data_IF_294546726121
#
_entry.id   IF_294546726121
#
_cell.length_a   1.000
_cell.length_b   1.000
_cell.length_c   1.000
_cell.angle_alpha   90.00
_cell.angle_beta   90.00
_cell.angle_gamma   90.00
#
_symmetry.space_group_name_H-M   'P 1'
#
loop_
_entity.id
_entity.type
_entity.pdbx_description
1 polymer ?
#
# COMPACT_ATOMS: atom_id res chain seq x y z
N UNK A 1 4.76 -17.39 -12.16
CA UNK A 1 5.68 -18.39 -11.16
C UNK A 1 6.35 -19.57 -12.03
N UNK A 2 5.13 -20.31 -12.58
CA UNK A 2 6.08 -21.08 -14.02
C UNK A 2 7.58 -20.39 -14.60
N UNK A 3 7.18 -19.21 -15.21
CA UNK A 3 8.55 -18.11 -16.02
C UNK A 3 9.69 -18.41 -14.34
N UNK A 4 9.64 -18.89 -13.39
CA UNK A 4 11.20 -19.18 -12.60
C UNK A 4 11.07 -18.14 -11.83
N UNK A 5 10.38 -17.06 -11.56
CA UNK A 5 9.96 -16.39 -10.06
C UNK A 5 9.46 -16.85 -8.48
N UNK A 6 10.75 -16.00 -7.99
CA UNK A 6 11.26 -16.94 -6.51
C UNK A 6 9.99 -16.76 -5.75
N UNK A 7 9.03 -15.43 -5.97
CA UNK A 7 8.15 -14.64 -5.33
C UNK A 7 7.36 -13.93 -6.22
N UNK A 8 6.27 -13.49 -6.03
CA UNK A 8 5.08 -12.67 -6.53
C UNK A 8 4.35 -11.63 -5.84
N UNK A 9 4.64 -10.65 -6.20
CA UNK A 9 3.99 -9.37 -5.95
C UNK A 9 2.77 -9.12 -6.15
N UNK A 10 1.64 -9.11 -5.34
CA UNK A 10 0.67 -8.83 -5.71
C UNK A 10 -0.47 -7.52 -5.24
N UNK A 11 -0.58 -6.77 -6.09
CA UNK A 11 -1.37 -5.79 -6.20
C UNK A 11 -1.57 -5.02 -7.40
N UNK A 12 -3.06 -4.72 -7.98
CA UNK A 12 -3.29 -3.89 -9.26
C UNK A 12 -4.22 -2.72 -8.53
N UNK A 13 -4.25 -1.64 -8.64
CA UNK A 13 -4.60 -0.48 -8.03
C UNK A 13 -5.22 0.39 -6.96
N UNK A 14 -4.42 -0.58 -5.87
CA UNK A 14 -5.08 -0.66 -4.63
C UNK A 14 -3.74 0.71 -4.09
N UNK A 15 -3.04 0.96 -4.73
CA UNK A 15 -1.79 2.24 -3.97
C UNK A 15 -2.74 3.60 -3.93
N UNK A 16 -2.36 4.10 -2.42
CA UNK A 16 -3.06 5.33 -2.54
C UNK A 16 -2.61 6.68 -3.21
N UNK A 17 -2.08 6.81 -4.49
CA UNK A 17 -1.38 7.18 -5.27
C UNK A 17 -1.96 7.28 -6.71
N UNK A 18 -2.63 5.84 -7.37
CA UNK A 18 -2.73 4.95 -8.09
C UNK A 18 -4.11 5.32 -8.54
N UNK A 19 -4.07 5.51 -10.36
CA UNK A 19 -5.24 5.88 -10.22
C UNK A 19 -5.91 4.83 -11.18
N UNK A 20 -4.86 3.67 -11.82
CA UNK A 20 -5.07 2.62 -12.95
C UNK A 20 -6.66 2.08 -12.73
N UNK A 21 -7.25 1.99 -11.58
CA UNK A 21 -8.76 1.77 -11.34
C UNK A 21 -9.75 2.48 -12.18
N UNK A 22 -9.65 3.86 -11.70
CA UNK A 22 -10.35 4.76 -12.19
C UNK A 22 -10.00 4.95 -13.84
N UNK A 23 -8.67 5.02 -14.59
CA UNK A 23 -8.82 5.11 -15.68
C UNK A 23 -8.26 4.05 -16.49
N UNK A 24 -8.38 3.03 -16.29
CA UNK A 24 -8.45 1.57 -17.02
C UNK A 24 -9.46 0.92 -16.56
N UNK A 25 -10.70 1.16 -15.93
CA UNK A 25 -11.35 0.06 -15.12
C UNK A 25 -10.80 -1.19 -14.66
N UNK A 26 -9.55 -1.11 -14.25
CA UNK A 26 -8.79 -2.20 -14.30
C UNK A 26 -8.34 -2.49 -13.21
N UNK A 27 -8.55 -3.63 -12.18
CA UNK A 27 -8.12 -4.09 -10.89
C UNK A 27 -9.42 -4.88 -10.10
N UNK A 28 -8.07 -5.46 -9.17
CA UNK A 28 -9.34 -6.03 -8.15
C UNK A 28 -9.41 -5.93 -6.53
N UNK A 29 -9.76 -5.96 -5.64
CA UNK A 29 -9.85 -5.52 -4.26
C UNK A 29 -8.95 -6.24 -3.60
N UNK A 30 -7.96 -5.46 -2.96
CA UNK A 30 -6.78 -6.08 -2.61
C UNK A 30 -6.62 -7.34 -1.91
N UNK A 31 -7.64 -7.34 -0.60
CA UNK A 31 -7.49 -8.71 0.11
C UNK A 31 -8.36 -9.93 -0.92
N UNK A 32 -9.39 -9.66 -1.52
CA UNK A 32 -9.23 -10.56 -2.54
C UNK A 32 -8.15 -11.36 -3.23
N UNK A 33 -7.37 -9.99 -4.06
CA UNK A 33 -6.28 -10.37 -4.77
C UNK A 33 -5.36 -11.19 -4.38
N UNK A 34 -4.76 -10.82 -3.00
CA UNK A 34 -3.53 -11.65 -1.86
C UNK A 34 -4.44 -12.65 -1.37
N UNK A 35 -5.75 -13.28 -1.42
CA UNK A 35 -6.11 -14.45 -0.86
C UNK A 35 -6.35 -15.51 -2.18
N UNK A 36 -6.97 -14.96 -3.42
CA UNK A 36 -6.99 -15.80 -4.53
C UNK A 36 -5.61 -16.02 -4.78
N UNK A 37 -4.22 -15.26 -4.98
CA UNK A 37 -2.71 -15.37 -5.17
C UNK A 37 -2.19 -16.29 -4.30
N UNK A 38 -2.51 -15.86 -2.84
CA UNK A 38 -1.65 -17.25 -2.06
C UNK A 38 -2.25 -18.54 -1.70
N UNK A 39 -3.83 -18.49 -2.16
CA UNK A 39 -3.87 -20.03 -2.70
C UNK A 39 -3.75 -20.67 -3.53
N UNK A 40 -2.99 -19.74 -4.80
CA UNK A 40 -2.26 -20.35 -5.65
C UNK A 40 -1.07 -20.51 -5.69
N UNK A 41 -0.09 -19.71 -5.07
CA UNK A 41 1.26 -19.91 -4.66
C UNK A 41 1.91 -20.76 -3.69
N UNK A 42 0.87 -20.92 -2.98
CA UNK A 42 1.14 -21.58 -1.61
C UNK A 42 0.86 -23.24 -1.85
N UNK A 43 0.25 -23.93 -2.97
CA UNK A 43 0.64 -24.62 -3.73
C UNK A 43 1.91 -25.54 -4.21
N UNK A 44 2.43 -24.39 -4.65
CA UNK A 44 3.77 -24.17 -5.11
C UNK A 44 5.05 -23.76 -4.24
N UNK A 45 4.80 -23.26 -2.66
CA UNK A 45 5.56 -23.17 -1.69
C UNK A 45 6.01 -21.67 -1.92
N UNK A 46 5.62 -20.77 -3.02
CA UNK A 46 5.80 -19.51 -3.36
C UNK A 46 5.58 -18.35 -2.48
N UNK A 47 6.11 -17.78 -1.66
CA UNK A 47 5.76 -16.53 -0.43
C UNK A 47 5.42 -15.46 -1.83
N UNK A 48 4.21 -15.12 -1.23
CA UNK A 48 3.96 -13.50 -2.16
C UNK A 48 3.59 -12.18 -1.14
N UNK A 49 3.80 -10.95 -1.72
CA UNK A 49 4.09 -9.79 -1.17
C UNK A 49 2.60 -9.13 -1.71
N UNK A 50 1.94 -8.68 -0.28
CA UNK A 50 0.79 -7.89 -0.61
C UNK A 50 1.17 -6.11 -1.19
N UNK A 51 1.15 -5.33 -1.81
CA UNK A 51 1.89 -4.78 -2.40
C UNK A 51 0.70 -3.54 -2.54
N UNK A 52 0.45 -2.53 -1.78
CA UNK A 52 -0.80 -1.00 -2.16
C UNK A 52 -1.44 -1.28 -0.84
N UNK A 53 -2.58 -0.08 -0.45
CA UNK A 53 -3.47 -0.16 -0.01
C UNK A 53 -3.78 -0.22 1.09
N UNK A 54 -3.05 -0.46 2.18
CA UNK A 54 -2.04 -0.23 3.71
C UNK A 54 -2.26 1.61 4.36
N UNK A 55 -3.56 1.69 4.73
CA UNK A 55 -3.71 2.52 5.18
C UNK A 55 -3.07 2.76 7.07
N UNK A 56 -3.88 1.34 7.62
CA UNK A 56 -3.24 1.16 9.25
C UNK A 56 -2.48 -0.04 9.63
N UNK A 57 -2.34 -0.03 10.56
CA UNK A 57 -1.13 -0.97 10.83
C UNK A 57 -2.07 -2.64 10.85
N UNK A 58 -3.35 -2.20 11.41
CA UNK A 58 -4.49 -3.33 11.24
C UNK A 58 -4.84 -3.79 9.39
N UNK A 59 -4.47 -3.57 8.76
CA UNK A 59 -4.64 -3.56 7.10
C UNK A 59 -3.39 -4.65 7.07
N UNK A 60 -2.16 -4.54 7.89
CA UNK A 60 -1.05 -5.60 7.55
C UNK A 60 -1.48 -6.28 8.10
N UNK A 61 -2.22 -6.57 9.37
CA UNK A 61 -2.44 -7.95 9.97
C UNK A 61 -3.47 -8.75 8.95
N UNK A 62 -4.59 -8.29 8.20
CA UNK A 62 -5.21 -8.41 7.69
C UNK A 62 -4.68 -9.15 6.13
N UNK A 63 -3.67 -8.39 5.47
CA UNK A 63 -3.06 -8.72 4.56
C UNK A 63 -2.28 -9.55 4.76
N UNK A 64 -1.59 -10.37 5.77
CA UNK A 64 -0.97 -11.74 5.91
C UNK A 64 -1.79 -12.44 6.65
N UNK A 65 -2.77 -12.60 7.16
CA UNK A 65 -3.65 -13.31 7.54
C UNK A 65 -4.57 -13.84 6.44
N UNK A 66 -4.93 -12.89 5.33
CA UNK A 66 -4.86 -13.15 3.89
C UNK A 66 -3.97 -14.10 3.57
N UNK A 67 -2.94 -14.18 3.66
CA UNK A 67 -2.00 -15.56 3.06
C UNK A 67 -0.82 -14.73 2.31
N UNK A 68 -0.66 -13.17 2.51
CA UNK A 68 0.66 -12.73 2.49
C UNK A 68 1.75 -13.05 3.06
N UNK A 69 2.70 -12.90 2.56
CA UNK A 69 4.36 -13.55 3.39
C UNK A 69 4.85 -12.47 4.01
N UNK A 70 4.86 -10.58 2.98
CA UNK A 70 5.16 -9.70 3.61
C UNK A 70 4.46 -8.56 3.19
N UNK A 71 4.19 -7.66 3.48
CA UNK A 71 3.78 -6.45 2.90
C UNK A 71 4.54 -5.25 2.34
N UNK A 72 4.43 -4.57 1.03
CA UNK A 72 4.66 -3.16 0.28
C UNK A 72 4.27 -2.21 1.12
N UNK A 73 4.73 -0.93 1.18
CA UNK A 73 4.02 0.05 2.02
C UNK A 73 4.69 1.41 1.28
N UNK A 74 3.74 1.97 0.87
CA UNK A 74 4.39 3.10 -0.19
C UNK A 74 4.27 4.48 1.00
N UNK A 75 2.91 5.08 0.56
CA UNK A 75 2.21 6.32 1.61
C UNK A 75 2.63 6.48 3.16
N UNK A 76 3.01 5.30 3.89
CA UNK A 76 3.01 5.52 5.58
C UNK A 76 4.30 5.60 5.79
N UNK A 77 5.37 5.92 4.54
CA UNK A 77 6.96 5.78 4.57
C UNK A 77 7.35 6.77 4.13
N UNK A 78 6.62 7.43 3.02
CA UNK A 78 6.91 8.65 2.74
C UNK A 78 7.03 9.89 3.15
N UNK A 79 6.44 9.77 4.45
CA UNK A 79 6.70 11.23 5.36
C UNK A 79 7.66 11.01 6.08
N UNK A 80 8.62 9.57 6.21
CA UNK A 80 9.69 9.57 6.51
C UNK A 80 10.81 9.99 6.47
N UNK A 81 11.62 10.90 7.65
CA UNK A 81 13.05 11.74 7.55
C UNK A 81 13.54 10.76 6.16
N UNK A 82 13.79 9.23 6.41
CA UNK A 82 14.91 8.55 5.51
C UNK A 82 14.37 8.74 4.07
N UNK A 83 13.09 8.91 3.80
CA UNK A 83 12.34 8.96 2.45
C UNK A 83 13.40 10.06 1.87
N UNK A 84 13.35 9.85 -0.04
CA UNK A 84 13.65 10.57 -0.38
C UNK A 84 12.92 12.04 -0.69
N UNK A 85 13.50 13.31 -0.49
CA UNK A 85 12.57 14.69 -1.29
C UNK A 85 13.14 15.69 0.28
N UNK A 86 13.06 16.92 0.41
CA UNK A 86 12.87 17.78 1.05
C UNK A 86 11.97 17.91 1.95
N UNK A 87 11.81 18.47 3.66
CA UNK A 87 10.36 19.09 4.42
C UNK A 87 9.65 20.25 3.33
N UNK A 88 8.94 20.30 3.53
CA UNK A 88 7.77 21.32 2.82
C UNK A 88 6.84 21.79 4.03
N UNK A 89 7.08 23.31 3.88
CA UNK A 89 5.86 23.95 4.87
C UNK A 89 4.58 23.96 4.27
N UNK A 90 3.92 23.86 4.32
CA UNK A 90 2.48 24.03 4.12
C UNK A 90 1.50 24.23 4.77
N UNK A 91 0.80 25.78 5.08
CA UNK A 91 -0.19 25.88 5.96
C UNK A 91 -0.14 25.21 7.48
N UNK A 92 0.97 25.78 8.01
CA UNK A 92 1.91 25.62 9.11
C UNK A 92 2.62 24.36 9.05
N UNK A 93 2.24 23.36 8.52
CA UNK A 93 2.14 21.94 8.61
C UNK A 93 3.65 21.56 8.07
N UNK A 94 4.65 20.63 8.42
CA UNK A 94 5.29 19.75 7.72
C UNK A 94 4.77 18.53 7.16
N UNK A 95 5.26 18.79 5.67
CA UNK A 95 4.73 17.50 4.36
C UNK A 95 6.15 17.03 3.45
N UNK A 96 5.95 15.85 3.05
CA UNK A 96 7.38 15.46 2.17
C UNK A 96 6.28 15.05 0.60
N UNK A 97 7.01 15.28 -0.55
CA UNK A 97 6.15 15.27 -1.20
C UNK A 97 5.84 13.47 -1.85
N UNK A 98 5.12 12.87 -2.69
CA UNK A 98 4.55 11.77 -2.39
C UNK A 98 4.21 11.26 -3.91
N UNK A 99 4.38 10.81 -4.69
CA UNK A 99 4.34 10.32 -6.08
C UNK A 99 4.00 9.01 -6.66
N UNK A 100 3.09 8.78 -7.30
CA UNK A 100 2.64 7.76 -7.70
C UNK A 100 3.73 7.30 -8.97
N UNK A 101 4.34 6.31 -9.23
CA UNK A 101 5.24 5.95 -10.83
C UNK A 101 4.60 5.87 -11.90
N UNK A 102 3.31 6.16 -11.65
CA UNK A 102 2.70 6.25 -12.81
C UNK A 102 2.34 8.17 -13.31
N UNK A 103 2.31 8.83 -12.28
CA UNK A 103 2.22 10.07 -12.79
C UNK A 103 3.18 11.06 -13.59
N UNK A 104 2.56 11.87 -14.45
CA UNK A 104 3.32 12.83 -15.16
C UNK A 104 5.15 12.93 -15.13
N UNK A 105 5.27 13.53 -13.80
CA UNK A 105 6.91 13.84 -13.10
C UNK A 105 7.34 12.61 -12.56
N UNK A 106 6.49 11.32 -12.69
CA UNK A 106 7.66 9.97 -12.62
C UNK A 106 7.93 9.73 -13.95
N UNK A 107 6.95 9.68 -14.69
CA UNK A 107 7.05 8.85 -16.19
C UNK A 107 8.10 10.24 -16.78
N UNK A 108 8.20 11.07 -16.24
CA UNK A 108 9.55 11.91 -17.32
C UNK A 108 10.42 11.53 -16.75
N UNK A 109 10.85 10.65 -15.57
CA UNK A 109 12.20 10.39 -15.37
C UNK A 109 12.74 9.23 -15.40
N UNK A 110 13.11 8.85 -14.63
CA UNK A 110 13.93 6.93 -14.52
C UNK A 110 12.78 6.40 -14.38
N UNK A 111 11.62 6.49 -14.23
CA UNK A 111 10.55 5.36 -14.37
C UNK A 111 9.81 4.73 -15.96
N UNK A 112 10.54 5.99 -16.81
CA UNK A 112 9.89 5.93 -18.03
C UNK A 112 9.71 4.33 -18.68
N UNK A 113 10.35 3.63 -18.10
CA UNK A 113 11.11 1.65 -18.36
C UNK A 113 9.93 1.58 -17.52
N UNK A 114 9.04 1.24 -16.78
CA UNK A 114 8.20 0.18 -15.87
C UNK A 114 6.75 0.90 -16.44
N UNK A 115 6.77 2.02 -17.51
CA UNK A 115 5.00 2.05 -18.13
C UNK A 115 5.74 1.82 -19.66
N UNK A 116 7.08 2.17 -20.37
CA UNK A 116 6.91 1.75 -21.67
C UNK A 116 6.83 0.35 -22.23
N UNK A 117 5.66 0.61 -22.72
CA UNK A 117 5.32 -0.50 -23.46
C UNK A 117 6.75 -1.33 -24.49
N UNK A 118 7.38 -2.27 -24.90
CA UNK A 118 8.23 -2.62 -25.29
C UNK A 118 7.97 -2.40 -27.07
N UNK A 119 7.20 -1.77 -27.22
CA UNK A 119 6.63 -0.79 -28.63
C UNK A 119 6.65 0.42 -29.04
N UNK A 120 7.67 0.99 -28.92
CA UNK A 120 8.10 2.38 -29.97
C UNK A 120 9.53 1.98 -30.05
N UNK A 121 9.77 2.10 -31.36
CA UNK A 121 10.51 2.79 -32.83
C UNK A 121 10.56 4.02 -32.39
N UNK A 122 10.89 4.82 -32.26
CA UNK A 122 10.16 6.36 -32.32
C UNK A 122 10.89 7.11 -31.85
N UNK A 123 11.77 8.41 -31.74
CA UNK A 123 12.56 9.28 -31.39
C UNK A 123 12.33 10.18 -30.24
N UNK A 124 10.62 10.56 -29.78
CA UNK A 124 10.11 11.56 -29.14
C UNK A 124 10.29 11.03 -27.72
N UNK A 125 10.73 12.01 -26.71
CA UNK A 125 10.79 11.65 -25.43
C UNK A 125 9.48 12.12 -24.47
N UNK A 126 8.45 12.61 -25.29
CA UNK A 126 6.88 12.63 -25.42
C UNK A 126 6.21 10.80 -24.96
N UNK A 127 6.79 10.38 -26.21
CA UNK A 127 6.46 8.76 -26.48
C UNK A 127 7.14 7.68 -25.50
N UNK A 128 8.40 7.83 -24.88
CA UNK A 128 8.89 6.79 -24.62
C UNK A 128 8.42 5.69 -23.17
N UNK A 129 7.23 6.67 -22.79
CA UNK A 129 6.49 5.74 -21.58
C UNK A 129 5.09 4.48 -22.62
N UNK A 130 5.29 4.88 -23.80
CA UNK A 130 4.06 4.18 -24.31
C UNK A 130 2.99 4.53 -24.12
N UNK A 131 2.36 4.54 -22.59
CA UNK A 131 0.74 4.84 -21.77
C UNK A 131 0.71 6.58 -21.60
N UNK A 132 -0.06 7.07 -23.01
CA UNK A 132 -0.78 8.21 -23.06
C UNK A 132 -1.63 8.87 -22.08
N UNK A 133 -2.20 7.75 -21.24
CA UNK A 133 -2.84 8.41 -20.17
C UNK A 133 -2.14 8.24 -18.32
N UNK A 134 -1.96 9.04 -18.00
CA UNK A 134 -1.30 8.87 -16.45
C UNK A 134 -2.06 7.68 -15.71
N UNK A 135 -1.06 6.85 -14.89
CA UNK A 135 -2.01 6.00 -13.81
C UNK A 135 -1.16 6.26 -12.41
N UNK A 136 -1.53 7.74 -12.43
CA UNK A 136 -1.15 8.06 -10.71
C UNK A 136 -1.21 9.71 -10.97
N UNK A 137 -0.92 10.11 -9.45
CA UNK A 137 -1.09 11.87 -9.33
C UNK A 137 0.32 11.51 -8.30
N UNK A 138 0.44 12.76 -8.40
CA UNK A 138 1.56 14.03 -7.36
C UNK A 138 1.00 14.17 -5.84
N UNK A 139 1.00 14.09 -5.09
CA UNK A 139 0.60 14.90 -3.92
C UNK A 139 2.35 14.68 -2.73
N UNK A 140 1.22 15.25 -1.46
CA UNK A 140 1.93 15.24 -0.42
C UNK A 140 1.74 14.53 1.11
N UNK A 141 2.38 13.90 1.73
CA UNK A 141 2.23 13.39 2.96
C UNK A 141 2.66 14.18 4.19
N UNK A 142 1.69 14.02 5.18
CA UNK A 142 2.44 14.60 6.23
C UNK A 142 4.20 14.37 6.80
N UNK A 143 5.18 15.23 7.20
CA UNK A 143 6.13 14.58 8.18
C UNK A 143 5.93 13.59 8.84
N UNK A 144 6.95 12.32 9.33
CA UNK A 144 6.22 11.72 10.42
C UNK A 144 7.40 11.82 11.21
N UNK A 145 8.77 12.01 10.94
CA UNK A 145 10.06 12.01 11.54
C UNK A 145 10.63 10.43 11.30
N UNK A 146 11.09 9.78 12.18
CA UNK A 146 12.25 8.56 11.66
C UNK A 146 11.74 7.58 11.21
N UNK A 147 11.37 7.02 10.21
CA UNK A 147 11.22 5.65 9.57
C UNK A 147 10.63 4.19 10.73
N UNK A 148 12.33 4.79 11.73
CA UNK A 148 12.19 3.41 12.81
C UNK A 148 10.19 3.98 13.82
N UNK A 149 10.28 4.65 14.10
CA UNK A 149 9.08 5.46 14.96
C UNK A 149 7.88 4.95 14.27
N UNK A 150 7.47 4.87 13.09
CA UNK A 150 6.78 4.30 12.39
C UNK A 150 6.99 3.36 12.12
N UNK A 151 7.51 1.93 12.00
CA UNK A 151 8.16 0.85 11.95
C UNK A 151 7.64 0.34 13.13
N UNK A 152 8.01 1.25 14.27
CA UNK A 152 6.89 0.64 15.74
C UNK A 152 6.21 0.58 15.88
N UNK A 153 5.56 1.52 14.89
CA UNK A 153 3.68 0.76 15.56
C UNK A 153 3.43 0.15 14.55
N UNK A 154 3.87 0.06 13.28
CA UNK A 154 3.44 -0.57 12.34
C UNK A 154 3.10 -2.09 13.35
N UNK A 155 4.56 -2.41 13.89
CA UNK A 155 4.74 -3.87 14.72
C UNK A 155 4.06 -4.20 15.73
N UNK A 156 4.03 -2.55 16.15
CA UNK A 156 2.83 -3.07 17.92
C UNK A 156 1.78 -3.42 17.31
N UNK A 157 0.79 -2.65 15.90
CA UNK A 157 -0.52 -3.10 15.57
C UNK A 157 -0.46 -4.55 14.98
N UNK A 158 0.33 -5.13 14.90
CA UNK A 158 0.50 -6.77 13.95
C UNK A 158 0.59 -7.21 15.06
N UNK A 159 1.67 -6.94 16.17
CA UNK A 159 1.56 -7.75 17.36
C UNK A 159 0.41 -7.74 17.50
N UNK A 160 -0.26 -7.03 18.38
CA UNK A 160 -1.80 -7.12 18.87
C UNK A 160 -2.43 -7.70 18.13
N UNK A 161 -2.77 -7.52 16.96
CA UNK A 161 -3.49 -8.33 15.89
C UNK A 161 -3.24 -10.20 15.91
N UNK A 162 -1.87 -10.16 16.19
CA UNK A 162 -1.79 -11.53 16.09
C UNK A 162 -2.05 -12.15 17.78
N UNK A 163 -1.87 -11.19 18.89
CA UNK A 163 -2.51 -11.80 20.16
C UNK A 163 -3.75 -11.75 20.19
N UNK A 164 -4.88 -11.22 19.48
CA UNK A 164 -6.28 -11.08 19.19
C UNK A 164 -6.84 -12.54 18.02
N UNK A 165 -5.90 -12.84 17.50
CA UNK A 165 -6.04 -13.93 16.99
C UNK A 165 -5.75 -15.42 17.49
N UNK A 166 -4.71 -15.39 18.65
CA UNK A 166 -3.81 -16.02 19.08
C UNK A 166 -3.09 -16.97 18.21
N UNK A 167 -2.29 -16.54 17.46
CA UNK A 167 -1.21 -16.50 16.61
C UNK A 167 -0.04 -16.29 17.36
N UNK A 168 0.87 -17.60 17.35
CA UNK A 168 1.89 -17.08 17.73
C UNK A 168 3.24 -17.02 16.96
N UNK A 169 2.42 -17.24 15.23
CA UNK A 169 3.85 -17.29 14.29
C UNK A 169 3.08 -16.30 13.04
N UNK A 170 3.46 -15.89 12.38
CA UNK A 170 3.06 -15.47 10.78
C UNK A 170 2.32 -16.49 10.19
N UNK A 171 2.63 -17.79 10.23
CA UNK A 171 2.26 -19.10 9.41
C UNK A 171 0.79 -19.35 10.36
N UNK A 172 1.07 -19.37 11.64
CA UNK A 172 -0.68 -19.29 12.29
C UNK A 172 -1.63 -18.49 12.33
N UNK A 173 -1.04 -16.99 11.73
CA UNK A 173 -1.87 -16.02 11.43
C UNK A 173 -2.58 -16.07 10.36
N UNK A 174 -1.68 -16.67 9.94
CA UNK A 174 -2.45 -17.16 8.16
C UNK A 174 -3.19 -18.63 8.23
N UNK A 175 -3.22 -19.23 8.56
CA UNK A 175 -3.51 -20.52 8.88
C UNK A 175 -4.87 -20.79 9.63
N UNK A 176 -5.09 -19.87 11.07
CA UNK A 176 -5.72 -19.98 11.39
C UNK A 176 -6.48 -18.95 11.81
N UNK A 177 -7.06 -17.47 11.43
CA UNK A 177 -7.38 -16.42 11.47
C UNK A 177 -8.76 -16.52 10.40
N UNK A 178 -9.74 -16.12 11.14
CA UNK A 178 -11.17 -16.06 10.16
C UNK A 178 -11.53 -14.77 10.21
N UNK A 179 -11.57 -14.36 8.92
CA UNK A 179 -12.40 -12.65 8.63
C UNK A 179 -14.08 -13.02 8.99
N UNK A 180 -14.63 -12.16 9.18
CA UNK A 180 -15.83 -11.41 8.52
C UNK A 180 -16.32 -10.60 8.31
N UNK A 181 -17.29 -10.56 7.39
CA UNK A 181 -17.61 -9.61 5.90
C UNK A 181 -18.23 -8.61 7.09
N UNK A 182 -17.93 -7.08 6.91
CA UNK A 182 -19.32 -6.43 7.63
C UNK A 182 -19.49 -4.69 6.64
N UNK A 183 -20.30 -4.63 7.10
CA UNK A 183 -21.17 -3.46 5.82
C UNK A 183 -20.16 -2.08 6.46
N UNK A 184 -20.36 -1.36 5.53
CA UNK A 184 -20.35 0.15 5.83
C UNK A 184 -19.99 0.72 7.21
N UNK A 185 -21.61 0.41 7.71
CA UNK A 185 -21.95 0.61 9.15
C UNK A 185 -20.96 0.04 10.38
N UNK A 186 -20.86 -0.90 10.05
CA UNK A 186 -19.91 -1.66 10.56
C UNK A 186 -18.55 -1.10 10.87
N UNK A 187 -17.85 -0.54 9.30
CA UNK A 187 -16.64 0.07 9.23
C UNK A 187 -16.85 1.29 9.94
N UNK A 188 -17.92 2.29 9.66
CA UNK A 188 -17.62 3.22 10.63
C UNK A 188 -17.87 3.08 11.95
N UNK A 189 -18.64 2.29 12.62
CA UNK A 189 -18.61 1.43 13.98
C UNK A 189 -17.02 1.55 14.19
N UNK A 190 -16.46 0.58 13.58
CA UNK A 190 -14.95 0.08 13.80
C UNK A 190 -14.13 1.24 14.01
N UNK A 191 -13.78 2.59 13.70
CA UNK A 191 -13.31 3.85 13.60
C UNK A 191 -13.96 4.48 15.30
N UNK A 192 -12.56 5.06 15.77
CA UNK A 192 -13.35 6.50 16.94
C UNK A 192 -14.67 6.98 15.86
N UNK A 193 -16.05 7.15 17.07
CA UNK A 193 -17.24 7.77 16.67
C UNK A 193 -17.97 8.70 17.59
N UNK A 194 -18.92 9.51 17.83
CA UNK A 194 -19.11 9.99 18.53
C UNK A 194 -18.18 10.40 19.89
N UNK A 195 -17.27 11.13 19.23
CA UNK A 195 -16.35 12.17 20.48
C UNK A 195 -15.60 12.86 19.48
N UNK A 196 -15.22 13.81 20.04
CA UNK A 196 -14.16 14.91 19.32
C UNK A 196 -12.75 14.29 19.73
N UNK A 197 -11.09 14.15 18.54
CA UNK A 197 -10.13 13.74 18.81
C UNK A 197 -9.41 15.25 19.00
N UNK A 198 -9.08 15.16 20.41
CA UNK A 198 -8.39 16.71 21.06
C UNK A 198 -6.77 16.00 20.92
N UNK A 199 -5.98 15.00 21.02
CA UNK A 199 -5.07 14.70 20.66
C UNK A 199 -4.43 13.41 20.09
N UNK A 200 -3.53 13.58 18.64
CA UNK A 200 -3.38 12.50 17.81
C UNK A 200 -2.83 11.99 18.12
N UNK A 201 -3.36 10.23 18.34
CA UNK A 201 -2.57 9.22 18.39
C UNK A 201 -1.33 9.22 17.38
N UNK A 202 -0.36 8.05 17.53
CA UNK A 202 0.80 8.12 16.48
C UNK A 202 0.47 7.11 15.64
N UNK A 203 -0.42 6.17 15.77
CA UNK A 203 -0.85 4.89 14.78
C UNK A 203 -2.38 5.29 14.60
N UNK A 204 -2.83 6.20 14.51
CA UNK A 204 -4.23 6.77 14.24
C UNK A 204 -4.63 8.02 13.80
N UNK A 205 -4.28 8.33 12.47
CA UNK A 205 -4.16 9.88 11.61
C UNK A 205 -5.98 9.44 10.78
N UNK A 206 -6.96 10.12 11.00
CA UNK A 206 -7.77 10.02 10.13
C UNK A 206 -7.79 10.86 8.74
N UNK A 207 -7.79 9.91 7.49
CA UNK A 207 -7.34 10.87 6.79
C UNK A 207 -8.50 11.50 6.05
N UNK A 208 -8.53 13.15 6.06
CA UNK A 208 -9.88 13.93 5.90
C UNK A 208 -10.51 14.08 4.27
N UNK A 209 -11.49 13.17 4.55
CA UNK A 209 -12.18 13.03 3.21
C UNK A 209 -13.56 13.83 4.11
#
# INVERSE_FOLDING_TARGET
>A
VEAGADTVKVGVGAGSICTTRVVSGAGLPQLSAIWEAARAADRLNIPIIGDGGVAYSGDIVKAIAAGASTVMIGSMLAGADESPGEVELFEGRRYKSYRGMGSLGAMSGYSADRYGSGQSTVESQSERSGKIAPEGIEGRVPATGSVLDVIAQMLGGLRSGMGYAGAASIAELQTSARFRIVTAAGRAESHPHDVTITKEAPNYQRSSH
#
